data_IF_382355071243
#
_entry.id   IF_382355071243
#
_cell.length_a   1.000
_cell.length_b   1.000
_cell.length_c   1.000
_cell.angle_alpha   90.00
_cell.angle_beta   90.00
_cell.angle_gamma   90.00
#
_symmetry.space_group_name_H-M   'P 1'
#
loop_
_entity.id
_entity.type
_entity.pdbx_description
1 polymer ?
#
# COMPACT_ATOMS: atom_id res chain seq x y z
N UNK A 1 -13.98 -25.29 -87.80
CA UNK A 1 -12.75 -24.50 -88.43
C UNK A 1 -12.69 -23.40 -87.86
N UNK A 2 -12.15 -22.74 -87.07
CA UNK A 2 -12.20 -21.02 -86.64
C UNK A 2 -12.99 -20.05 -85.67
N UNK A 3 -12.78 -19.73 -84.73
CA UNK A 3 -11.44 -19.14 -83.89
C UNK A 3 -12.10 -18.79 -82.33
N UNK A 4 -10.90 -19.03 -82.06
CA UNK A 4 -11.28 -18.24 -80.33
C UNK A 4 -10.67 -16.79 -80.56
N UNK A 5 -11.54 -15.65 -79.44
CA UNK A 5 -10.84 -14.60 -80.07
C UNK A 5 -9.56 -14.44 -78.81
N UNK A 6 -8.60 -13.78 -79.19
CA UNK A 6 -7.42 -13.16 -78.56
C UNK A 6 -7.52 -13.01 -77.46
N UNK A 7 -7.20 -13.69 -76.39
CA UNK A 7 -6.90 -12.99 -75.07
C UNK A 7 -6.28 -11.72 -75.03
N UNK A 8 -6.87 -10.76 -74.62
CA UNK A 8 -6.29 -9.13 -74.35
C UNK A 8 -5.30 -9.48 -73.23
N UNK A 9 -3.89 -9.84 -73.47
CA UNK A 9 -2.75 -9.74 -72.71
C UNK A 9 -2.39 -7.54 -72.36
N UNK A 10 -3.35 -7.43 -71.29
CA UNK A 10 -2.88 -6.61 -70.08
C UNK A 10 -1.53 -6.61 -69.87
N UNK A 11 -0.80 -5.92 -70.94
CA UNK A 11 0.87 -5.85 -70.10
C UNK A 11 0.98 -4.86 -69.02
N UNK A 12 0.48 -4.79 -68.14
CA UNK A 12 0.61 -3.62 -66.54
C UNK A 12 2.09 -3.43 -66.78
N UNK A 13 2.39 -2.86 -67.64
CA UNK A 13 4.11 -2.33 -68.40
C UNK A 13 3.77 -0.85 -66.78
N UNK A 14 4.44 -1.39 -65.68
CA UNK A 14 5.23 -0.36 -64.41
C UNK A 14 5.65 0.60 -65.02
N UNK A 15 5.41 1.59 -65.43
CA UNK A 15 6.74 3.05 -65.88
C UNK A 15 7.71 3.04 -65.37
N UNK A 16 9.18 2.20 -65.76
CA UNK A 16 10.21 2.20 -65.13
C UNK A 16 10.68 3.43 -64.39
N UNK A 17 10.49 3.27 -63.30
CA UNK A 17 11.16 4.87 -62.10
C UNK A 17 12.27 5.54 -62.61
N UNK A 18 13.60 4.63 -63.28
CA UNK A 18 14.74 4.78 -63.77
C UNK A 18 15.14 6.25 -64.16
N UNK A 19 14.08 6.91 -65.34
CA UNK A 19 14.45 8.10 -65.71
C UNK A 19 14.27 9.59 -65.73
N UNK A 20 14.16 9.68 -64.40
CA UNK A 20 13.55 10.78 -63.50
C UNK A 20 14.34 11.27 -61.99
N UNK A 21 15.17 11.96 -62.46
CA UNK A 21 16.51 12.28 -61.00
C UNK A 21 15.51 12.89 -59.84
N UNK A 22 14.40 13.69 -59.97
CA UNK A 22 13.40 14.99 -59.68
C UNK A 22 12.58 13.53 -58.84
N UNK A 23 12.05 12.36 -59.70
CA UNK A 23 11.50 11.65 -58.80
C UNK A 23 11.89 10.67 -57.87
N UNK A 24 13.26 10.34 -58.00
CA UNK A 24 13.94 9.55 -57.26
C UNK A 24 14.27 10.43 -56.00
N UNK A 25 14.40 11.54 -56.13
CA UNK A 25 14.83 12.77 -54.89
C UNK A 25 13.51 12.61 -54.01
N UNK A 26 12.19 12.93 -54.74
CA UNK A 26 11.08 13.21 -53.71
C UNK A 26 10.62 11.64 -52.92
N UNK A 27 10.64 10.33 -53.89
CA UNK A 27 10.41 9.01 -53.52
C UNK A 27 11.19 9.02 -52.36
N UNK A 28 12.91 9.64 -52.37
CA UNK A 28 13.77 9.37 -51.25
C UNK A 28 13.64 9.40 -50.05
N UNK A 29 13.29 10.91 -50.26
CA UNK A 29 12.59 12.13 -48.94
C UNK A 29 11.66 11.62 -48.47
N UNK A 30 10.29 11.10 -49.46
CA UNK A 30 9.43 10.71 -49.19
C UNK A 30 9.12 9.61 -47.97
N UNK A 31 10.03 8.34 -48.42
CA UNK A 31 10.54 7.39 -47.58
C UNK A 31 11.10 7.79 -46.02
N UNK A 32 12.34 8.51 -46.41
CA UNK A 32 13.08 8.81 -44.75
C UNK A 32 12.04 9.55 -44.18
N UNK A 33 11.25 10.10 -44.50
CA UNK A 33 9.97 10.94 -43.92
C UNK A 33 9.12 9.60 -43.11
N UNK A 34 8.96 9.00 -43.84
CA UNK A 34 8.13 7.77 -43.49
C UNK A 34 8.72 7.00 -42.34
N UNK A 35 9.71 6.75 -42.14
CA UNK A 35 10.73 5.94 -41.22
C UNK A 35 11.01 6.50 -40.12
N UNK A 36 11.06 7.80 -40.64
CA UNK A 36 11.33 9.05 -39.10
C UNK A 36 9.87 9.28 -38.62
N UNK A 37 8.44 9.38 -39.16
CA UNK A 37 7.46 9.21 -38.50
C UNK A 37 7.32 8.10 -37.50
N UNK A 38 7.37 6.99 -38.11
CA UNK A 38 7.55 5.41 -37.86
C UNK A 38 7.97 5.41 -36.44
N UNK A 39 9.08 5.59 -37.02
CA UNK A 39 10.50 5.74 -35.60
C UNK A 39 9.57 6.43 -34.35
N UNK A 40 9.33 7.52 -35.06
CA UNK A 40 8.58 8.60 -33.69
C UNK A 40 7.96 7.63 -33.24
N UNK A 41 6.45 7.84 -33.64
CA UNK A 41 6.08 6.95 -33.28
C UNK A 41 5.66 5.52 -32.27
N UNK A 42 6.98 4.89 -32.45
CA UNK A 42 7.71 3.21 -32.05
C UNK A 42 8.15 4.16 -30.96
N UNK A 43 8.47 4.88 -30.86
CA UNK A 43 9.52 5.29 -29.46
C UNK A 43 8.25 5.99 -28.66
N UNK A 44 7.23 6.74 -29.14
CA UNK A 44 6.20 7.48 -28.07
C UNK A 44 5.22 6.17 -27.93
N UNK A 45 5.18 4.68 -28.64
CA UNK A 45 4.78 4.08 -28.16
C UNK A 45 5.25 3.46 -27.03
N UNK A 46 6.61 2.87 -27.15
CA UNK A 46 7.49 2.53 -26.04
C UNK A 46 7.03 3.47 -25.23
N UNK A 47 7.36 4.71 -25.13
CA UNK A 47 7.23 5.59 -24.00
C UNK A 47 5.89 5.51 -23.52
N UNK A 48 4.75 5.69 -24.00
CA UNK A 48 3.19 5.12 -23.47
C UNK A 48 3.17 4.21 -23.08
N UNK A 49 4.11 2.77 -23.92
CA UNK A 49 4.08 1.79 -22.71
C UNK A 49 4.80 1.59 -21.50
N UNK A 50 6.14 2.00 -21.34
CA UNK A 50 6.64 2.23 -20.43
C UNK A 50 6.48 3.84 -19.05
N UNK A 51 6.07 4.11 -19.96
CA UNK A 51 5.95 5.64 -18.60
C UNK A 51 3.71 5.77 -18.60
N UNK A 52 3.29 4.92 -19.55
CA UNK A 52 1.60 4.83 -19.25
C UNK A 52 0.97 3.48 -18.73
N UNK A 53 1.94 3.19 -18.07
CA UNK A 53 1.76 2.82 -16.65
C UNK A 53 1.44 2.90 -15.52
N UNK A 54 0.53 4.23 -15.68
CA UNK A 54 0.06 4.75 -14.55
C UNK A 54 -0.58 3.96 -13.91
N UNK A 55 -0.27 4.45 -12.66
CA UNK A 55 -0.59 3.30 -11.10
C UNK A 55 -1.74 2.39 -11.65
N UNK A 56 -2.31 1.65 -11.91
CA UNK A 56 -3.07 0.74 -12.77
C UNK A 56 -3.46 0.34 -11.40
N UNK A 57 -4.52 0.34 -11.01
CA UNK A 57 -5.09 -0.12 -9.86
C UNK A 57 -4.80 -1.63 -9.90
N UNK A 58 -4.17 -2.04 -8.98
CA UNK A 58 -4.47 -3.59 -8.89
C UNK A 58 -5.57 -4.67 -8.46
N UNK A 59 -5.87 -5.45 -8.82
CA UNK A 59 -6.38 -6.30 -8.16
C UNK A 59 -6.61 -6.92 -6.47
N UNK A 60 -4.99 -6.60 -6.26
CA UNK A 60 -4.33 -6.29 -4.78
C UNK A 60 -4.51 -4.77 -4.26
N UNK A 61 -4.36 -3.59 -4.68
CA UNK A 61 -4.98 -2.72 -4.28
C UNK A 61 -6.71 -2.25 -3.70
N UNK A 62 -7.44 -3.18 -5.23
CA UNK A 62 -8.88 -3.24 -5.16
C UNK A 62 -9.15 -3.88 -3.90
N UNK A 63 -8.32 -4.83 -3.44
CA UNK A 63 -8.68 -5.97 -2.45
C UNK A 63 -8.31 -5.08 -0.81
N UNK A 64 -7.01 -4.90 -0.68
CA UNK A 64 -6.64 -3.57 0.09
C UNK A 64 -7.78 -2.85 0.36
N UNK A 65 -8.67 -1.66 -0.57
CA UNK A 65 -9.30 -0.86 -0.62
C UNK A 65 -10.64 -1.42 0.03
N UNK A 66 -11.39 -2.55 -0.16
CA UNK A 66 -12.38 -2.92 0.51
C UNK A 66 -11.89 -3.86 1.58
N UNK A 67 -11.16 -4.15 2.01
CA UNK A 67 -10.76 -4.31 3.45
C UNK A 67 -10.32 -3.50 4.21
N UNK A 68 -10.42 -2.21 3.40
CA UNK A 68 -9.96 -0.54 3.92
C UNK A 68 -8.52 -1.21 5.00
N UNK A 69 -7.69 -1.37 4.32
CA UNK A 69 -6.24 -1.85 4.43
C UNK A 69 -5.10 -1.13 3.89
N UNK A 70 -5.96 -0.63 2.94
CA UNK A 70 -4.97 0.39 1.80
C UNK A 70 -4.31 1.68 2.39
N UNK A 71 -2.98 1.67 1.92
CA UNK A 71 -2.25 2.11 2.62
C UNK A 71 -2.75 3.65 2.22
N UNK A 72 -3.20 4.59 1.32
CA UNK A 72 -4.22 5.42 1.58
C UNK A 72 -5.11 5.72 2.37
N UNK A 73 -5.88 4.62 2.94
CA UNK A 73 -6.69 4.75 4.20
C UNK A 73 -6.38 4.77 5.52
N UNK A 74 -4.94 5.20 5.65
CA UNK A 74 -4.79 4.90 6.73
C UNK A 74 -3.25 6.05 7.29
N UNK A 75 -3.40 7.33 6.93
CA UNK A 75 -2.50 8.73 6.62
C UNK A 75 -2.11 8.36 7.96
N UNK A 76 -0.42 8.45 7.58
CA UNK A 76 0.30 8.15 9.11
C UNK A 76 0.69 7.38 9.77
N UNK A 77 0.09 6.21 9.47
CA UNK A 77 0.94 4.87 9.62
C UNK A 77 2.45 4.97 9.36
N UNK A 78 3.12 4.69 10.29
CA UNK A 78 4.98 4.43 9.48
C UNK A 78 5.30 3.25 8.72
N UNK A 79 4.81 2.64 8.35
CA UNK A 79 4.91 1.49 7.88
C UNK A 79 3.31 0.78 7.41
N UNK A 80 3.38 0.10 6.34
CA UNK A 80 2.32 -0.85 6.18
C UNK A 80 2.56 -2.11 5.63
N UNK A 81 1.49 -3.20 5.22
CA UNK A 81 2.20 -4.54 5.41
C UNK A 81 2.30 -4.73 3.39
N UNK A 82 2.53 -5.92 3.16
CA UNK A 82 2.23 -6.20 2.07
C UNK A 82 2.02 -7.75 2.22
N UNK A 83 0.59 -7.82 1.68
CA UNK A 83 -0.10 -9.70 1.82
C UNK A 83 1.01 -10.35 1.03
N UNK A 84 1.56 -11.53 1.19
CA UNK A 84 1.69 -12.14 0.64
C UNK A 84 0.64 -13.29 -0.49
N UNK A 85 -0.43 -12.83 -0.19
CA UNK A 85 -1.30 -13.24 -1.12
C UNK A 85 -2.73 -12.74 -1.47
N UNK A 86 -3.16 -11.95 -2.37
CA UNK A 86 -4.28 -11.68 -2.69
C UNK A 86 -4.97 -11.57 -3.94
N UNK A 87 -6.47 -11.67 -3.35
CA UNK A 87 -7.35 -12.12 -4.43
C UNK A 87 -8.52 -11.17 -4.32
N UNK A 88 -9.55 -10.05 -5.31
CA UNK A 88 -10.63 -9.32 -5.57
C UNK A 88 -11.19 -10.26 -6.83
N UNK A 89 -12.66 -9.99 -5.79
CA UNK A 89 -13.52 -11.43 -6.88
C UNK A 89 -14.57 -10.69 -6.81
N UNK A 90 -15.64 -11.32 -7.28
CA UNK A 90 -17.24 -10.87 -7.41
C UNK A 90 -17.87 -12.19 -6.74
N UNK A 91 -19.11 -12.16 -6.06
CA UNK A 91 -20.20 -13.60 -5.66
C UNK A 91 -21.02 -13.23 -6.93
N UNK A 92 -21.39 -14.48 -6.94
CA UNK A 92 -22.21 -14.70 -8.00
C UNK A 92 -23.26 -13.83 -8.15
N UNK A 93 -24.14 -13.19 -7.14
CA UNK A 93 -24.77 -11.96 -7.21
C UNK A 93 -24.08 -10.30 -7.60
N UNK A 94 -22.96 -10.47 -7.59
CA UNK A 94 -22.26 -9.33 -8.41
C UNK A 94 -21.53 -8.47 -6.87
N UNK A 95 -21.56 -8.88 -5.86
CA UNK A 95 -21.00 -8.04 -4.80
C UNK A 95 -19.76 -8.59 -4.51
N UNK A 96 -18.81 -7.41 -4.43
CA UNK A 96 -17.32 -7.45 -4.21
C UNK A 96 -16.72 -8.03 -2.97
N UNK A 97 -15.80 -8.99 -3.45
CA UNK A 97 -15.03 -9.72 -1.86
C UNK A 97 -13.91 -9.80 -2.85
N UNK A 98 -13.32 -9.40 -0.97
CA UNK A 98 -11.86 -9.48 -1.11
C UNK A 98 -11.22 -10.54 -0.40
N UNK A 99 -9.89 -11.04 -0.48
CA UNK A 99 -9.47 -12.36 0.32
C UNK A 99 -7.63 -11.82 0.62
N UNK A 100 -7.43 -11.69 1.62
CA UNK A 100 -5.92 -11.58 1.67
C UNK A 100 -5.39 -12.36 3.23
N UNK A 101 -4.21 -12.47 2.45
CA UNK A 101 -3.05 -13.10 3.47
C UNK A 101 -1.86 -12.28 3.76
N UNK A 102 -1.45 -11.90 4.74
CA UNK A 102 -0.67 -11.14 5.29
C UNK A 102 0.42 -12.11 6.31
N UNK A 103 1.89 -12.09 5.89
CA UNK A 103 2.66 -13.12 6.81
C UNK A 103 3.65 -11.69 7.52
N UNK A 104 3.58 -12.11 9.00
CA UNK A 104 4.65 -11.24 10.04
C UNK A 104 5.26 -12.18 10.79
N UNK A 105 6.65 -12.29 10.59
CA UNK A 105 7.44 -12.97 10.92
C UNK A 105 7.73 -12.72 11.96
N UNK A 106 7.02 -11.91 13.35
CA UNK A 106 7.48 -11.84 14.53
C UNK A 106 8.99 -10.76 15.04
N UNK A 107 9.38 -10.55 16.00
CA UNK A 107 9.80 -9.61 16.82
C UNK A 107 9.75 -8.59 17.83
N UNK A 108 10.76 -7.50 18.08
CA UNK A 108 10.33 -7.13 19.15
C UNK A 108 9.80 -5.41 18.10
N UNK A 109 9.81 -5.45 17.03
CA UNK A 109 9.25 -4.08 16.91
C UNK A 109 8.25 -4.08 15.39
N UNK A 110 8.61 -5.58 15.14
CA UNK A 110 7.62 -5.85 14.18
C UNK A 110 6.71 -7.28 13.84
N UNK A 111 5.56 -7.17 14.41
CA UNK A 111 4.64 -8.59 14.87
C UNK A 111 3.51 -8.17 14.59
N UNK A 112 2.75 -8.83 14.87
CA UNK A 112 0.49 -9.00 14.79
C UNK A 112 0.88 -7.55 15.78
N UNK A 113 0.91 -6.92 16.84
CA UNK A 113 0.83 -5.84 17.76
C UNK A 113 0.58 -4.41 17.09
N UNK A 114 1.89 -4.55 16.12
CA UNK A 114 2.42 -3.37 15.10
C UNK A 114 1.33 -3.44 13.87
N UNK A 115 0.85 -4.49 13.33
CA UNK A 115 0.08 -4.70 11.98
C UNK A 115 -1.42 -4.26 12.73
N UNK A 116 -1.78 -4.86 13.92
CA UNK A 116 -2.96 -4.49 14.69
C UNK A 116 -2.69 -2.57 14.42
N UNK A 117 -1.94 -2.27 15.27
CA UNK A 117 -2.03 -0.93 15.51
C UNK A 117 -1.73 0.07 14.49
N UNK A 118 -1.41 -0.33 13.00
CA UNK A 118 -0.75 0.54 11.59
C UNK A 118 -2.38 0.85 11.12
N UNK A 119 -3.62 -0.47 11.27
CA UNK A 119 -4.39 -0.42 10.86
C UNK A 119 -5.71 0.09 11.52
N UNK A 120 -5.17 0.36 12.71
CA UNK A 120 -6.56 0.44 13.99
C UNK A 120 -7.01 -0.38 14.10
N UNK A 121 -6.90 -1.79 14.28
CA UNK A 121 -7.14 -2.64 14.37
C UNK A 121 -7.65 -3.38 15.69
N UNK A 122 -8.67 -3.85 16.48
CA UNK A 122 -9.04 -4.43 17.20
C UNK A 122 -8.06 -5.64 18.05
N UNK A 123 -7.74 -5.99 19.22
CA UNK A 123 -7.00 -7.23 19.45
C UNK A 123 -7.77 -8.51 19.03
N UNK A 124 -7.18 -9.67 18.77
CA UNK A 124 -8.07 -10.49 17.91
C UNK A 124 -8.70 -11.18 18.94
N UNK A 125 -10.08 -11.70 18.43
CA UNK A 125 -11.03 -12.41 20.15
C UNK A 125 -11.13 -13.96 20.01
N UNK A 126 -12.08 -14.94 20.65
CA UNK A 126 -12.14 -15.96 20.28
C UNK A 126 -11.70 -16.76 19.32
N UNK A 127 -11.46 -18.45 19.07
CA UNK A 127 -11.19 -19.22 18.09
C UNK A 127 -12.58 -18.68 17.00
N UNK A 128 -12.60 -18.38 16.02
CA UNK A 128 -13.56 -19.05 15.21
C UNK A 128 -12.92 -20.22 13.61
N UNK A 129 -14.18 -20.17 13.22
CA UNK A 129 -13.80 -21.33 11.94
C UNK A 129 -13.43 -19.81 10.70
N UNK A 130 -12.94 -20.69 10.02
CA UNK A 130 -12.20 -20.47 8.51
C UNK A 130 -13.35 -20.28 7.75
N UNK A 131 -14.08 -19.30 7.07
CA UNK A 131 -14.62 -19.28 5.84
C UNK A 131 -13.77 -20.46 4.58
N UNK A 132 -14.88 -21.61 4.15
CA UNK A 132 -14.36 -22.25 3.41
C UNK A 132 -14.15 -21.36 1.79
N UNK A 133 -14.10 -20.36 1.82
CA UNK A 133 -14.57 -19.99 0.22
C UNK A 133 -13.30 -18.82 0.35
N UNK A 134 -12.32 -18.88 1.83
CA UNK A 134 -11.18 -17.97 1.87
C UNK A 134 -9.62 -19.23 1.87
N UNK A 135 -10.21 -20.52 2.29
CA UNK A 135 -9.14 -21.91 1.37
C UNK A 135 -9.19 -21.89 0.73
N UNK A 136 -10.38 -21.88 -0.21
CA UNK A 136 -10.27 -22.22 -1.71
C UNK A 136 -9.85 -20.97 -2.52
N UNK A 137 -9.54 -19.07 -1.93
CA UNK A 137 -9.58 -18.46 -3.15
C UNK A 137 -7.42 -17.96 -2.47
N UNK A 138 -7.28 -18.81 -1.47
CA UNK A 138 -5.90 -18.52 -1.14
C UNK A 138 -4.86 -19.50 -1.73
N UNK A 139 -5.90 -20.78 -1.75
CA UNK A 139 -5.23 -22.34 -2.08
C UNK A 139 -3.78 -22.83 -0.98
N UNK A 140 -4.17 -22.51 0.36
CA UNK A 140 -3.13 -22.60 1.15
C UNK A 140 -3.35 -23.11 2.14
N UNK A 141 -2.46 -23.80 3.21
CA UNK A 141 -2.20 -24.93 4.66
C UNK A 141 -3.06 -23.64 5.85
N UNK A 142 -4.54 -23.23 5.66
CA UNK A 142 -4.91 -22.65 6.47
C UNK A 142 -5.57 -23.40 7.81
N UNK A 143 -5.68 -22.84 8.96
CA UNK A 143 -6.12 -23.84 9.98
C UNK A 143 -7.36 -23.52 9.76
N UNK A 144 -7.80 -24.86 10.06
CA UNK A 144 -9.36 -24.53 10.25
C UNK A 144 -10.39 -23.89 11.54
N UNK A 145 -9.46 -23.01 12.25
CA UNK A 145 -10.16 -22.11 13.24
C UNK A 145 -8.93 -21.29 13.47
N UNK A 146 -8.73 -20.22 13.44
CA UNK A 146 -8.50 -18.79 14.20
C UNK A 146 -9.23 -18.07 14.73
N UNK A 147 -8.28 -17.52 16.14
CA UNK A 147 -8.83 -16.29 16.13
C UNK A 147 -9.70 -14.88 15.74
N UNK A 148 -10.72 -14.73 15.61
CA UNK A 148 -11.48 -13.54 14.73
C UNK A 148 -11.27 -12.02 15.39
N UNK A 149 -11.35 -11.13 14.72
CA UNK A 149 -11.13 -9.49 15.34
C UNK A 149 -12.50 -9.45 15.72
N UNK A 150 -12.90 -8.36 16.31
CA UNK A 150 -14.43 -8.17 16.65
C UNK A 150 -14.73 -7.07 15.63
N UNK A 151 -15.98 -6.88 15.00
CA UNK A 151 -16.25 -5.93 14.33
C UNK A 151 -16.77 -5.19 15.03
N UNK A 152 -15.75 -3.60 14.18
CA UNK A 152 -15.80 -2.73 14.42
C UNK A 152 -17.32 -2.14 15.29
N UNK A 153 -17.69 -1.78 16.38
CA UNK A 153 -18.73 -1.82 16.98
C UNK A 153 -19.33 -0.23 16.42
N UNK A 154 -20.21 0.00 16.01
CA UNK A 154 -21.11 1.76 15.17
C UNK A 154 -20.64 2.65 16.47
N UNK A 155 -19.80 3.54 16.38
CA UNK A 155 -19.70 4.55 17.53
C UNK A 155 -20.87 4.81 18.02
N UNK A 156 -21.60 5.25 18.83
CA UNK A 156 -23.13 5.61 18.71
C UNK A 156 -23.16 7.56 18.46
N UNK A 157 -23.90 7.83 17.28
CA UNK A 157 -24.02 9.27 17.09
C UNK A 157 -24.29 9.61 18.09
N UNK A 158 -23.18 10.87 18.30
CA UNK A 158 -23.40 11.76 19.29
C UNK A 158 -24.50 12.79 19.35
N UNK A 159 -25.88 12.22 20.32
CA UNK A 159 -27.27 12.57 20.48
C UNK A 159 -26.47 14.25 20.99
N UNK A 160 -26.80 15.37 20.37
CA UNK A 160 -26.88 16.31 21.02
C UNK A 160 -27.85 16.63 22.24
N UNK A 161 -26.81 17.07 23.28
CA UNK A 161 -27.48 17.02 24.15
C UNK A 161 -27.55 18.42 24.72
N UNK A 162 -28.60 19.01 24.85
CA UNK A 162 -28.82 20.92 24.97
C UNK A 162 -28.10 21.12 26.01
N UNK A 163 -27.65 22.34 26.33
CA UNK A 163 -26.97 23.28 27.14
C UNK A 163 -27.50 23.51 28.63
N UNK A 164 -26.68 23.07 29.10
CA UNK A 164 -26.69 23.94 30.90
C UNK A 164 -25.89 24.04 31.27
N UNK A 165 -24.82 25.25 31.25
CA UNK A 165 -23.90 25.26 32.87
C UNK A 165 -24.79 25.62 34.09
N UNK A 166 -24.13 25.26 35.23
CA UNK A 166 -23.71 26.27 36.03
C UNK A 166 -21.96 25.58 36.76
N UNK A 167 -21.40 26.67 36.83
CA UNK A 167 -20.22 26.68 37.61
C UNK A 167 -20.57 25.98 39.36
N UNK A 168 -19.66 25.29 39.96
CA UNK A 168 -18.90 25.64 41.05
C UNK A 168 -17.52 24.85 40.58
N UNK A 169 -16.57 25.56 41.37
CA UNK A 169 -14.89 25.25 41.76
C UNK A 169 -15.31 24.91 43.04
N UNK A 170 -14.87 23.69 43.89
CA UNK A 170 -14.48 23.80 45.18
C UNK A 170 -12.39 23.13 44.93
N UNK A 171 -12.08 23.74 45.73
CA UNK A 171 -10.82 23.80 46.32
C UNK A 171 -10.43 22.23 46.89
N UNK A 172 -9.35 21.46 46.87
CA UNK A 172 -9.10 20.69 48.27
C UNK A 172 -7.59 20.22 47.58
N UNK A 173 -6.68 20.43 48.04
CA UNK A 173 -5.55 18.98 47.83
C UNK A 173 -5.84 18.37 48.64
N UNK A 174 -5.24 17.07 48.75
CA UNK A 174 -4.09 16.54 49.73
C UNK A 174 -2.46 16.22 49.68
N UNK A 175 -1.42 16.34 50.46
CA UNK A 175 -0.23 16.06 50.63
C UNK A 175 -0.48 15.03 51.08
N UNK A 176 0.80 13.72 50.36
CA UNK A 176 1.27 12.79 50.91
C UNK A 176 2.41 12.13 50.52
N UNK A 177 3.85 12.23 50.63
CA UNK A 177 4.49 12.31 51.58
C UNK A 177 4.66 10.48 51.46
N UNK A 178 5.52 9.79 50.85
CA UNK A 178 6.09 8.78 50.77
C UNK A 178 7.59 8.82 51.31
N UNK A 179 8.37 8.30 52.22
CA UNK A 179 9.66 8.16 52.55
C UNK A 179 10.38 7.06 51.86
N UNK A 180 11.38 7.24 52.00
CA UNK A 180 12.53 6.65 51.46
C UNK A 180 12.74 5.41 52.19
N UNK A 181 12.85 4.02 51.63
CA UNK A 181 13.94 2.98 52.33
C UNK A 181 15.08 2.18 51.55
N UNK A 182 15.60 2.21 51.92
CA UNK A 182 17.18 1.11 51.72
C UNK A 182 17.00 0.29 50.61
N UNK A 183 18.63 0.14 50.09
CA UNK A 183 19.24 -0.82 49.56
C UNK A 183 19.59 -1.64 50.23
N UNK A 184 20.01 -2.90 49.61
CA UNK A 184 21.22 -3.30 49.72
C UNK A 184 22.14 -4.06 48.98
N UNK A 185 23.46 -3.75 49.23
CA UNK A 185 24.55 -3.82 48.40
C UNK A 185 25.08 -5.23 48.21
N UNK A 186 25.98 -5.39 47.72
CA UNK A 186 27.24 -6.91 47.71
C UNK A 186 26.82 -7.32 46.16
N UNK A 187 27.97 -8.49 45.15
CA UNK A 187 29.20 -8.03 45.72
C UNK A 187 30.10 -8.35 44.39
N UNK A 188 31.30 -7.62 44.11
CA UNK A 188 32.24 -7.90 43.09
C UNK A 188 32.99 -9.60 42.75
N UNK A 189 33.09 -9.75 41.87
CA UNK A 189 34.40 -9.97 41.27
C UNK A 189 35.01 -10.55 39.89
N UNK A 190 36.27 -11.00 39.31
CA UNK A 190 36.49 -9.88 38.54
C UNK A 190 37.07 -10.13 37.13
N UNK A 191 37.73 -9.65 36.31
CA UNK A 191 39.16 -10.04 35.14
C UNK A 191 38.70 -10.09 33.62
N UNK A 192 38.94 -9.81 32.48
CA UNK A 192 40.60 -9.50 32.44
C UNK A 192 40.09 -8.04 30.96
N UNK A 193 41.66 -7.44 31.10
CA UNK A 193 42.13 -6.37 30.37
C UNK A 193 41.80 -7.03 28.89
N UNK A 194 41.28 -6.13 27.13
CA UNK A 194 42.17 -5.80 26.66
C UNK A 194 42.32 -4.65 25.77
N UNK A 195 42.91 -3.75 25.64
CA UNK A 195 43.05 -2.76 25.10
C UNK A 195 42.74 -2.41 23.40
N UNK A 196 42.30 -1.71 22.96
CA UNK A 196 42.94 -0.37 21.48
C UNK A 196 42.30 0.71 21.47
N UNK A 197 42.85 1.34 21.43
CA UNK A 197 42.90 2.63 20.47
C UNK A 197 41.59 3.81 20.53
N UNK A 198 41.65 4.87 21.05
CA UNK A 198 40.72 6.16 20.32
C UNK A 198 40.91 6.83 19.00
N UNK A 199 40.12 6.55 18.09
CA UNK A 199 40.05 7.23 17.01
C UNK A 199 40.33 8.97 17.06
N UNK A 200 40.07 9.61 16.36
CA UNK A 200 40.02 10.98 16.20
C UNK A 200 38.86 11.80 16.51
N UNK A 201 38.13 12.34 17.24
CA UNK A 201 37.35 12.86 17.46
C UNK A 201 37.05 14.44 16.19
N UNK A 202 36.03 13.68 15.36
CA UNK A 202 35.64 14.97 14.23
C UNK A 202 34.98 16.44 14.68
N UNK A 203 36.13 17.46 14.41
CA UNK A 203 35.20 18.54 15.05
C UNK A 203 34.07 19.65 14.50
N UNK A 204 33.49 19.62 15.31
CA UNK A 204 32.23 19.84 15.11
C UNK A 204 31.86 21.66 13.84
N UNK A 205 31.08 21.08 12.97
CA UNK A 205 30.65 22.39 11.99
C UNK A 205 29.66 23.29 12.27
N UNK A 206 30.04 24.06 11.80
CA UNK A 206 29.36 25.75 11.96
C UNK A 206 27.81 25.64 11.75
N UNK A 207 27.09 25.88 12.87
CA UNK A 207 25.57 25.87 12.51
C UNK A 207 25.29 27.15 12.26
N UNK A 208 24.46 26.98 10.74
CA UNK A 208 24.32 27.91 9.83
C UNK A 208 22.77 29.13 11.02
N UNK A 209 22.96 29.98 11.61
CA UNK A 209 21.95 31.47 11.55
C UNK A 209 20.66 31.25 10.66
N UNK A 210 19.74 30.69 11.31
CA UNK A 210 18.71 30.68 10.48
C UNK A 210 18.17 31.93 10.93
N UNK A 211 17.84 32.88 9.04
CA UNK A 211 17.13 33.99 9.06
C UNK A 211 15.79 33.89 9.39
N UNK A 212 14.58 34.48 10.15
CA UNK A 212 13.45 34.43 10.59
C UNK A 212 12.68 35.28 9.06
N UNK A 213 12.20 33.53 8.33
CA UNK A 213 11.33 33.65 6.92
C UNK A 213 9.88 33.93 8.04
N UNK A 214 9.10 35.38 7.39
CA UNK A 214 7.57 35.12 8.16
C UNK A 214 7.03 34.52 7.15
N UNK A 215 6.37 33.29 7.51
CA UNK A 215 5.43 32.99 6.62
C UNK A 215 4.09 33.45 6.43
N UNK A 216 4.19 33.85 5.20
CA UNK A 216 2.56 34.42 4.69
C UNK A 216 1.66 33.23 4.55
N UNK A 217 1.02 33.46 5.66
CA UNK A 217 -0.34 32.36 5.78
C UNK A 217 -1.14 32.10 4.59
N UNK A 218 -0.74 31.40 3.67
CA UNK A 218 -1.79 31.35 2.39
C UNK A 218 -3.09 30.71 2.92
N UNK A 219 -4.22 31.28 2.78
CA UNK A 219 -5.41 30.14 3.00
C UNK A 219 -5.36 28.72 2.44
N UNK A 220 -5.81 27.80 3.98
CA UNK A 220 -5.53 26.61 3.81
C UNK A 220 -7.14 26.37 3.19
N UNK A 221 -6.95 25.53 2.51
CA UNK A 221 -8.49 25.01 1.85
C UNK A 221 -9.13 23.58 2.47
N UNK A 222 -10.22 23.80 3.60
CA UNK A 222 -10.69 22.91 4.17
C UNK A 222 -10.30 21.19 3.25
N UNK A 223 -9.46 20.68 3.33
CA UNK A 223 -9.08 19.42 3.07
C UNK A 223 -10.70 18.46 3.24
N UNK A 224 -11.06 17.70 1.85
CA UNK A 224 -12.62 17.36 2.49
C UNK A 224 -12.34 16.29 3.14
N UNK A 225 -13.71 16.29 3.91
CA UNK A 225 -13.89 15.64 4.92
C UNK A 225 -13.59 14.05 4.52
N UNK A 226 -13.56 13.07 5.24
CA UNK A 226 -13.01 11.60 4.61
C UNK A 226 -14.65 11.59 3.92
N UNK A 227 -14.64 10.78 2.96
CA UNK A 227 -15.91 10.31 2.14
C UNK A 227 -16.57 8.99 3.08
N UNK A 228 -17.36 9.10 3.66
CA UNK A 228 -18.37 7.59 4.64
C UNK A 228 -18.08 6.86 3.82
N UNK A 229 -16.95 5.47 4.20
CA UNK A 229 -17.06 4.41 3.77
C UNK A 229 -18.76 3.68 3.53
N UNK A 230 -19.17 2.69 2.47
CA UNK A 230 -20.17 2.17 2.73
C UNK A 230 -19.98 1.10 3.56
N UNK A 231 -20.61 0.77 4.66
CA UNK A 231 -20.28 -0.35 5.44
C UNK A 231 -19.68 -1.83 4.64
N UNK A 232 -18.35 -2.09 5.06
CA UNK A 232 -18.08 -3.23 4.70
C UNK A 232 -17.82 -3.92 5.36
N UNK A 233 -18.13 -5.19 5.34
CA UNK A 233 -18.55 -6.09 6.34
C UNK A 233 -17.06 -6.81 6.59
N UNK A 234 -16.23 -6.75 7.40
CA UNK A 234 -14.93 -7.13 7.32
C UNK A 234 -14.66 -8.33 8.51
N UNK A 235 -14.22 -9.46 8.34
CA UNK A 235 -13.79 -10.45 9.12
C UNK A 235 -12.25 -10.43 9.03
N UNK A 236 -11.33 -10.75 10.04
CA UNK A 236 -10.28 -11.01 10.27
C UNK A 236 -9.60 -11.99 11.15
N UNK A 237 -8.79 -13.30 10.20
CA UNK A 237 -8.31 -13.95 11.58
C UNK A 237 -7.02 -14.78 11.27
N UNK A 238 -7.11 -14.61 12.83
CA UNK A 238 -5.23 -14.64 13.11
C UNK A 238 -5.07 -16.53 13.19
N UNK A 239 -3.64 -16.86 12.81
CA UNK A 239 -2.93 -17.73 13.35
C UNK A 239 -1.71 -17.50 14.13
N UNK A 240 -1.29 -17.85 15.40
CA UNK A 240 0.13 -17.87 15.65
C UNK A 240 0.98 -18.73 15.03
N UNK A 241 2.22 -18.24 14.17
CA UNK A 241 3.27 -19.56 13.62
C UNK A 241 3.79 -20.19 15.21
N UNK A 242 3.57 -21.67 14.97
CA UNK A 242 4.25 -22.51 16.18
C UNK A 242 5.51 -22.45 16.06
N UNK A 243 6.43 -22.10 17.06
CA UNK A 243 7.63 -22.15 16.78
C UNK A 243 7.85 -20.73 16.38
N UNK A 244 7.64 -19.84 16.05
CA UNK A 244 8.04 -18.08 15.32
C UNK A 244 8.56 -17.55 16.47
N UNK A 245 8.89 -16.32 15.79
CA UNK A 245 8.99 -15.19 17.19
C UNK A 245 8.11 -14.57 18.01
N UNK A 246 8.36 -14.13 19.35
CA UNK A 246 7.09 -13.22 19.47
C UNK A 246 6.38 -12.36 19.01
N UNK A 247 4.85 -12.48 18.36
CA UNK A 247 3.91 -11.93 17.73
C UNK A 247 4.05 -12.34 16.06
N UNK A 248 4.86 -13.63 15.56
CA UNK A 248 5.05 -13.95 14.60
C UNK A 248 3.24 -14.39 14.28
N UNK A 249 2.48 -14.17 12.90
CA UNK A 249 1.72 -14.77 12.61
C UNK A 249 0.98 -15.20 11.41
N UNK A 250 0.43 -15.53 10.59
CA UNK A 250 -0.33 -15.53 9.58
C UNK A 250 -1.94 -14.75 9.82
N UNK A 251 -2.12 -13.73 9.15
CA UNK A 251 -3.51 -13.01 9.44
C UNK A 251 -3.67 -13.24 7.54
N UNK A 252 -5.57 -13.71 7.50
CA UNK A 252 -6.31 -13.70 6.67
C UNK A 252 -7.07 -12.78 7.11
N UNK A 253 -7.74 -12.04 5.56
CA UNK A 253 -8.77 -11.28 5.83
C UNK A 253 -9.92 -11.65 4.93
N UNK A 254 -10.98 -11.19 5.10
CA UNK A 254 -11.97 -11.70 4.02
C UNK A 254 -12.75 -10.07 4.16
N UNK A 255 -13.30 -9.42 3.49
CA UNK A 255 -13.98 -8.45 3.24
C UNK A 255 -15.06 -8.60 2.29
N UNK A 256 -16.50 -8.03 2.11
CA UNK A 256 -17.47 -7.85 1.18
C UNK A 256 -17.59 -6.82 1.71
N UNK A 257 -18.30 -5.89 0.17
CA UNK A 257 -18.93 -4.74 0.21
C UNK A 257 -19.87 -4.56 -1.48
#
# INVERSE_FOLDING_TARGET
MDGIPPERMVTDSWPALHGRPVLRRTVAVGLVLCVSVAAALLVRGINTFTLGRGVRETDRDRAERLAGLHPSQHPGADRYYVPVGAVYAHTADGAAVAYLHYRVAGGKDVGLGDFLRAYDLPAPGPAAPLPPDLATALGGDEPDEAPELPEPSPSPTATASPAASPAVSPTASPTADFAADSLPAADQAPGEDTTDAPEPSPTPSATPTATPITPTATPITPTAAPTTATPTTRRIYVSTIPGGLPGAADIYVRATG
#
